data_IF_406334610875
#
_entry.id   IF_406334610875
#
_cell.length_a   1.000
_cell.length_b   1.000
_cell.length_c   1.000
_cell.angle_alpha   90.00
_cell.angle_beta   90.00
_cell.angle_gamma   90.00
#
_symmetry.space_group_name_H-M   'P 1'
#
loop_
_entity.id
_entity.type
_entity.pdbx_description
1 polymer ?
#
# COMPACT_ATOMS: atom_id res chain seq x y z
N UNK A 1 16.69 -11.40 6.21
CA UNK A 1 15.73 -11.39 5.11
C UNK A 1 14.84 -11.71 4.99
N UNK A 2 13.30 -11.46 5.49
CA UNK A 2 12.13 -12.01 5.36
C UNK A 2 11.12 -11.98 4.29
N UNK A 3 11.17 -12.87 3.21
CA UNK A 3 10.64 -13.59 2.13
C UNK A 3 9.78 -12.98 2.04
N UNK A 4 8.36 -13.23 2.70
CA UNK A 4 6.72 -13.02 2.54
C UNK A 4 6.60 -11.24 2.39
N UNK A 5 7.64 -10.51 3.33
CA UNK A 5 7.62 -8.91 2.98
C UNK A 5 8.08 -8.46 1.95
N UNK A 6 9.37 -9.11 1.21
CA UNK A 6 10.10 -9.24 -0.21
C UNK A 6 8.96 -9.38 -0.87
N UNK A 7 8.01 -10.52 -1.03
CA UNK A 7 7.13 -10.71 -1.74
C UNK A 7 5.85 -9.70 -1.92
N UNK A 8 5.10 -9.81 -0.58
CA UNK A 8 4.23 -8.70 -0.25
C UNK A 8 5.05 -6.85 -1.04
N UNK A 9 5.83 -6.58 -0.62
CA UNK A 9 6.47 -5.30 -1.32
C UNK A 9 6.60 -5.08 -2.92
N UNK A 10 7.00 -6.71 -3.65
CA UNK A 10 7.49 -6.04 -4.79
C UNK A 10 5.64 -6.69 -5.66
N UNK A 11 4.77 -7.37 -4.85
CA UNK A 11 3.35 -7.38 -5.56
C UNK A 11 2.96 -6.27 -5.24
N UNK A 12 3.13 -4.92 -4.08
CA UNK A 12 2.65 -3.63 -4.00
C UNK A 12 3.10 -2.78 -4.82
N UNK A 13 4.53 -2.75 -5.63
CA UNK A 13 5.15 -2.13 -6.41
C UNK A 13 5.04 -2.32 -7.97
N UNK A 14 4.17 -3.51 -8.56
CA UNK A 14 4.21 -3.82 -9.65
C UNK A 14 3.06 -2.61 -10.19
N UNK A 15 1.77 -2.80 -9.98
CA UNK A 15 0.92 -1.67 -10.30
C UNK A 15 1.04 -0.24 -10.10
N UNK A 16 2.12 -0.14 -8.98
CA UNK A 16 2.52 1.70 -9.44
C UNK A 16 3.60 1.39 -10.01
N UNK A 17 4.00 0.69 -10.44
CA UNK A 17 5.38 0.72 -11.45
C UNK A 17 4.78 0.78 -12.90
N UNK A 18 3.33 -0.04 -13.69
CA UNK A 18 2.57 0.00 -14.42
C UNK A 18 1.99 1.50 -14.55
N UNK A 19 1.54 2.01 -13.37
CA UNK A 19 1.01 3.40 -13.47
C UNK A 19 1.71 4.80 -13.71
N UNK A 20 3.12 4.33 -13.30
CA UNK A 20 3.79 4.92 -13.38
C UNK A 20 4.30 5.53 -15.39
N UNK A 21 4.38 4.35 -16.03
CA UNK A 21 4.43 4.28 -17.20
C UNK A 21 3.35 4.57 -18.27
N UNK A 22 2.38 4.10 -18.26
CA UNK A 22 0.89 3.69 -18.70
C UNK A 22 -0.23 4.58 -17.73
N UNK A 23 -0.42 5.45 -18.36
CA UNK A 23 -1.36 6.70 -17.64
C UNK A 23 -2.69 5.71 -17.78
N UNK A 24 -3.66 5.62 -16.54
CA UNK A 24 -5.34 5.22 -16.74
C UNK A 24 -5.89 6.41 -17.20
N UNK A 25 -7.05 5.60 -17.67
CA UNK A 25 -7.74 7.14 -18.68
C UNK A 25 -8.89 7.89 -18.14
N UNK A 26 -8.73 7.90 -17.04
CA UNK A 26 -8.98 8.98 -16.26
C UNK A 26 -8.40 9.10 -15.04
N UNK A 27 -7.29 9.57 -14.68
CA UNK A 27 -6.30 9.40 -14.09
C UNK A 27 -6.15 10.63 -13.23
N UNK A 28 -7.08 10.16 -12.01
CA UNK A 28 -6.95 11.74 -10.69
C UNK A 28 -6.04 11.13 -9.92
N UNK A 29 -5.46 10.44 -9.84
CA UNK A 29 -4.39 10.25 -9.27
C UNK A 29 -3.18 10.91 -9.40
N UNK A 30 -3.11 11.51 -10.85
CA UNK A 30 -2.02 12.00 -11.28
C UNK A 30 -2.73 13.39 -11.65
N UNK A 31 -3.68 13.85 -11.31
CA UNK A 31 -4.20 15.17 -12.19
C UNK A 31 -4.53 15.74 -10.31
N UNK A 32 -4.81 15.23 -9.47
CA UNK A 32 -4.70 15.90 -7.96
C UNK A 32 -3.75 16.01 -7.37
N UNK A 33 -3.72 17.44 -7.32
CA UNK A 33 -2.80 18.75 -6.83
C UNK A 33 -2.54 18.05 -5.56
N UNK A 34 -1.63 16.70 -5.09
CA UNK A 34 -1.14 16.64 -3.76
C UNK A 34 -0.19 18.14 -3.18
N UNK A 35 -0.14 18.43 -2.08
CA UNK A 35 0.96 19.20 -1.54
C UNK A 35 2.52 18.05 -1.71
N UNK A 36 3.30 18.87 -2.61
CA UNK A 36 4.53 18.25 -2.73
C UNK A 36 5.38 17.24 -1.62
N UNK A 37 5.06 18.24 -0.69
CA UNK A 37 5.70 17.75 0.89
C UNK A 37 4.94 16.54 1.60
N UNK A 38 3.69 16.27 1.31
CA UNK A 38 2.98 15.22 1.50
C UNK A 38 3.20 14.07 0.71
N UNK A 39 3.41 14.28 -0.49
CA UNK A 39 3.79 13.10 -1.88
C UNK A 39 5.28 12.61 -1.60
N UNK A 40 6.12 13.44 -1.19
CA UNK A 40 7.47 12.72 -0.75
C UNK A 40 7.66 12.07 0.71
N UNK A 41 6.49 12.70 1.66
CA UNK A 41 6.33 11.77 2.66
C UNK A 41 6.04 10.29 2.69
N UNK A 42 4.79 10.50 2.38
CA UNK A 42 4.35 9.43 1.75
C UNK A 42 5.26 8.35 1.08
N UNK A 43 6.15 8.69 -0.07
CA UNK A 43 6.89 7.74 -0.74
C UNK A 43 8.42 7.45 0.02
N UNK A 44 8.63 8.15 1.30
CA UNK A 44 9.51 7.79 2.08
C UNK A 44 9.26 6.68 2.81
N UNK A 45 8.15 7.14 3.84
CA UNK A 45 7.19 6.19 4.28
C UNK A 45 6.96 4.76 3.69
N UNK A 46 6.31 5.00 2.86
CA UNK A 46 6.38 3.78 1.31
C UNK A 46 7.73 3.13 1.61
N UNK A 47 8.40 3.42 1.47
CA UNK A 47 9.70 2.73 1.08
C UNK A 47 10.59 1.95 2.26
N UNK A 48 9.94 3.13 3.65
CA UNK A 48 10.79 2.61 4.94
C UNK A 48 9.59 1.42 5.39
N UNK A 49 8.47 1.51 5.19
CA UNK A 49 7.66 -0.02 5.58
C UNK A 49 8.08 -0.70 4.88
N UNK A 50 8.33 -0.93 3.33
CA UNK A 50 8.66 -1.87 2.28
C UNK A 50 10.67 -2.50 3.30
N UNK A 51 11.25 -1.56 3.37
CA UNK A 51 12.73 -1.88 4.21
C UNK A 51 12.12 -2.19 5.31
N UNK A 52 12.01 -1.89 6.07
CA UNK A 52 11.32 -2.47 7.40
C UNK A 52 10.36 -3.92 7.57
N UNK A 53 10.32 -4.20 6.56
CA UNK A 53 9.33 -5.60 6.65
C UNK A 53 10.26 -6.67 5.76
N UNK A 54 10.87 -6.32 4.76
CA UNK A 54 12.23 -7.27 4.46
C UNK A 54 13.36 -7.34 5.12
N UNK A 55 13.57 -6.27 5.89
CA UNK A 55 15.30 -6.47 6.15
C UNK A 55 15.20 -6.12 7.95
N UNK A 56 14.24 -5.58 8.60
CA UNK A 56 13.91 -5.62 9.82
C UNK A 56 13.14 -7.91 10.45
N UNK A 57 14.07 -8.42 10.61
CA UNK A 57 13.93 -9.74 11.04
C UNK A 57 13.71 -10.16 12.22
N UNK A 58 11.85 -10.53 13.26
CA UNK A 58 12.56 -11.53 13.73
C UNK A 58 12.40 -13.03 14.01
N UNK A 59 14.10 -13.36 14.13
CA UNK A 59 13.97 -14.74 14.07
C UNK A 59 13.33 -15.84 14.54
N UNK A 60 12.26 -15.43 15.81
CA UNK A 60 11.55 -16.46 15.98
C UNK A 60 10.20 -16.64 15.23
N UNK A 61 10.05 -15.66 14.72
CA UNK A 61 8.57 -15.75 13.50
C UNK A 61 8.73 -16.13 11.82
N UNK A 62 10.11 -16.04 11.92
CA UNK A 62 10.76 -15.82 10.09
C UNK A 62 10.13 -17.39 9.52
N UNK A 63 9.61 -18.04 10.14
CA UNK A 63 8.88 -19.38 9.18
C UNK A 63 7.82 -19.05 7.77
N UNK A 64 8.45 -19.54 6.98
CA UNK A 64 7.16 -19.60 6.34
C UNK A 64 5.69 -20.35 6.66
N UNK A 65 5.14 -19.94 6.75
CA UNK A 65 3.90 -21.20 7.05
C UNK A 65 2.53 -20.46 6.71
N UNK A 66 1.91 -21.31 6.25
CA UNK A 66 0.54 -20.86 5.73
C UNK A 66 -0.40 -20.10 7.09
N UNK A 67 -0.37 -19.08 7.36
CA UNK A 67 -1.00 -18.43 8.64
C UNK A 67 -2.76 -18.14 7.97
N UNK A 68 -3.69 -18.09 9.36
CA UNK A 68 -4.59 -17.05 8.89
C UNK A 68 -4.19 -15.45 8.63
N UNK A 69 -3.14 -14.99 9.19
CA UNK A 69 -2.45 -13.56 8.36
C UNK A 69 -2.71 -13.78 7.05
N UNK A 70 -1.74 -15.23 6.74
CA UNK A 70 -2.14 -15.54 5.28
C UNK A 70 -2.74 -15.24 4.24
N UNK A 71 -3.93 -15.49 4.69
CA UNK A 71 -5.14 -15.43 4.37
C UNK A 71 -5.60 -14.32 4.39
N UNK A 72 -5.64 -13.14 5.05
CA UNK A 72 -5.71 -12.31 5.33
C UNK A 72 -5.01 -11.02 4.20
N UNK A 73 -4.16 -11.27 4.35
CA UNK A 73 -3.25 -10.95 3.27
C UNK A 73 -3.19 -10.65 1.60
N UNK A 74 -3.98 -12.51 1.19
CA UNK A 74 -4.12 -12.84 0.49
C UNK A 74 -5.58 -12.07 -0.09
N UNK A 75 -6.61 -11.54 1.12
CA UNK A 75 -7.98 -11.25 -0.14
C UNK A 75 -7.60 -9.60 0.18
N UNK A 76 -6.80 -9.10 1.10
CA UNK A 76 -6.52 -7.83 0.80
C UNK A 76 -5.66 -7.74 -0.28
N UNK A 77 -4.50 -8.54 -0.98
CA UNK A 77 -4.17 -8.32 -2.48
C UNK A 77 -5.21 -8.41 -3.25
N UNK A 78 -6.29 -9.09 -3.20
CA UNK A 78 -7.33 -9.11 -4.16
C UNK A 78 -8.06 -7.99 -4.48
N UNK A 79 -8.46 -7.68 -3.37
CA UNK A 79 -9.03 -6.36 -3.03
C UNK A 79 -7.94 -4.73 -3.91
N UNK A 80 -6.76 -5.07 -3.65
CA UNK A 80 -6.18 -3.95 -4.03
C UNK A 80 -5.70 -4.51 -5.23
N UNK A 81 -5.59 -5.45 -5.94
CA UNK A 81 -5.59 -5.80 -7.15
C UNK A 81 -7.10 -5.41 -8.08
N UNK A 82 -8.08 -5.70 -7.28
CA UNK A 82 -9.24 -5.09 -7.63
C UNK A 82 -9.41 -3.92 -8.18
N UNK A 83 -8.94 -2.94 -6.94
CA UNK A 83 -9.00 -1.39 -7.11
C UNK A 83 -8.68 -0.58 -8.37
N UNK A 84 -7.18 -1.52 -8.63
CA UNK A 84 -6.28 -1.45 -9.73
C UNK A 84 -7.11 -1.43 -11.16
N UNK A 85 -7.64 -2.98 -11.32
CA UNK A 85 -8.42 -2.99 -12.16
C UNK A 85 -9.70 -2.09 -12.61
N UNK A 86 -10.53 -1.50 -11.69
CA UNK A 86 -11.67 -1.19 -11.55
C UNK A 86 -10.83 0.16 -12.05
N UNK A 87 -10.17 1.39 -11.67
CA UNK A 87 -8.77 2.12 -12.17
C UNK A 87 -8.81 2.45 -13.38
N UNK A 88 -8.35 1.21 -14.13
CA UNK A 88 -7.71 1.10 -15.75
C UNK A 88 -9.02 1.26 -16.14
N UNK A 89 -9.85 0.40 -15.61
CA UNK A 89 -10.99 0.58 -16.79
C UNK A 89 -11.88 1.83 -17.00
N UNK A 90 -11.50 2.42 -16.78
CA UNK A 90 -12.37 3.93 -16.16
C UNK A 90 -12.98 4.26 -15.17
N UNK A 91 -13.39 3.05 -14.68
CA UNK A 91 -14.05 3.31 -12.98
C UNK A 91 -12.98 3.89 -11.71
N UNK A 92 -12.87 5.27 -12.13
CA UNK A 92 -12.24 6.10 -11.47
C UNK A 92 -13.05 6.44 -10.07
N UNK A 93 -13.52 5.49 -9.15
CA UNK A 93 -14.71 6.48 -8.13
C UNK A 93 -13.69 6.13 -6.79
N UNK A 94 -14.57 6.59 -5.88
CA UNK A 94 -13.93 6.84 -4.43
C UNK A 94 -13.66 5.11 -4.12
N UNK A 95 -14.56 4.43 -4.55
CA UNK A 95 -14.50 2.55 -3.65
C UNK A 95 -13.04 2.71 -4.55
N UNK A 96 -12.66 2.63 -5.47
CA UNK A 96 -11.07 1.91 -6.60
C UNK A 96 -10.29 2.45 -5.37
N UNK A 97 -10.18 3.70 -5.08
CA UNK A 97 -9.44 4.86 -4.70
C UNK A 97 -9.19 3.98 -3.21
N UNK A 98 -10.10 3.95 -2.07
CA UNK A 98 -9.72 3.32 -0.89
C UNK A 98 -9.52 1.47 -1.16
N UNK A 99 -9.81 1.39 -2.37
CA UNK A 99 -9.53 -0.45 -2.47
C UNK A 99 -7.70 -0.09 -2.69
N UNK A 100 -7.31 0.68 -3.68
CA UNK A 100 -5.74 0.91 -3.85
C UNK A 100 -5.13 1.49 -2.45
N UNK A 101 -5.89 2.17 -1.82
CA UNK A 101 -5.24 3.53 -0.66
C UNK A 101 -5.32 2.67 0.81
N UNK A 102 -6.41 1.69 1.21
CA UNK A 102 -6.87 0.98 2.34
C UNK A 102 -6.11 -0.04 2.44
N UNK A 103 -6.11 -1.29 1.28
CA UNK A 103 -5.48 -2.70 1.00
C UNK A 103 -4.58 -2.99 1.52
N UNK A 104 -2.93 -2.01 0.91
CA UNK A 104 -1.81 -2.32 1.36
C UNK A 104 -1.47 -2.00 2.94
N UNK A 105 -1.96 -0.91 3.60
CA UNK A 105 -1.92 -0.81 4.91
C UNK A 105 -2.66 -1.87 5.70
N UNK A 106 -3.24 -2.19 5.41
CA UNK A 106 -3.91 -3.70 5.75
C UNK A 106 -3.22 -4.78 6.32
N UNK A 107 -2.82 -4.92 4.76
CA UNK A 107 -1.44 -5.98 4.35
C UNK A 107 -0.42 -6.14 5.15
N UNK A 108 0.05 -4.95 5.14
CA UNK A 108 1.77 -4.61 6.12
C UNK A 108 1.36 -4.51 7.32
N UNK A 109 0.00 -4.20 8.00
CA UNK A 109 -0.05 -4.39 9.26
C UNK A 109 0.03 -5.78 9.72
N UNK A 110 -1.30 -6.43 8.89
CA UNK A 110 -1.09 -7.86 9.26
C UNK A 110 0.09 -8.61 9.33
N UNK A 111 0.57 -8.22 8.25
CA UNK A 111 2.35 -8.84 8.19
C UNK A 111 3.19 -8.43 9.42
N UNK A 112 2.84 -7.29 9.71
CA UNK A 112 4.09 -6.21 10.62
C UNK A 112 3.43 -7.52 12.52
N UNK A 113 1.99 -7.57 12.62
CA UNK A 113 1.79 -8.55 13.80
C UNK A 113 1.84 -10.17 13.47
N UNK A 114 1.93 -10.61 12.40
CA UNK A 114 1.94 -12.03 12.36
C UNK A 114 3.87 -12.27 12.14
N UNK A 115 4.34 -11.49 12.01
CA UNK A 115 5.94 -11.73 12.26
C UNK A 115 6.60 -10.89 13.82
N UNK A 116 5.86 -10.60 14.53
CA UNK A 116 6.22 -9.48 15.28
C UNK A 116 6.50 -8.35 15.45
N UNK A 117 7.18 -8.25 13.94
CA UNK A 117 8.24 -6.64 13.53
C UNK A 117 7.66 -5.52 13.85
N UNK A 118 7.59 -4.77 15.31
CA UNK A 118 7.31 -3.55 15.75
C UNK A 118 7.79 -2.54 14.71
N UNK A 119 9.01 -2.61 13.70
CA UNK A 119 9.78 -1.56 13.30
C UNK A 119 8.65 -1.23 11.88
N UNK A 120 8.38 -2.48 11.35
CA UNK A 120 7.70 -2.40 10.18
C UNK A 120 6.18 -1.76 10.76
N UNK A 121 5.41 -2.46 11.69
CA UNK A 121 3.97 -1.98 12.64
C UNK A 121 3.98 -0.68 12.08
N UNK A 122 5.34 0.13 13.06
CA UNK A 122 5.55 1.63 13.25
C UNK A 122 5.81 2.39 12.03
N UNK A 123 6.44 1.67 11.23
CA UNK A 123 6.47 2.67 9.88
C UNK A 123 5.21 2.46 8.85
N UNK A 124 4.31 1.74 9.26
CA UNK A 124 3.13 1.31 8.72
C UNK A 124 2.07 2.06 8.82
N UNK A 125 2.21 2.46 10.11
CA UNK A 125 0.93 3.20 11.03
C UNK A 125 1.37 4.77 10.43
N UNK A 126 3.06 5.05 10.71
CA UNK A 126 3.20 6.37 9.90
C UNK A 126 2.87 6.96 8.13
N UNK A 127 3.17 5.66 7.62
CA UNK A 127 2.83 5.44 6.01
C UNK A 127 1.01 5.62 6.00
N UNK A 128 0.63 4.83 6.99
CA UNK A 128 -0.75 4.97 6.64
C UNK A 128 -1.47 6.48 7.08
N UNK A 129 -1.11 7.51 7.87
CA UNK A 129 -1.51 8.63 8.65
C UNK A 129 -1.29 9.45 6.94
N UNK A 130 0.02 9.73 6.66
CA UNK A 130 0.74 10.72 6.07
C UNK A 130 -0.74 10.26 4.36
N UNK A 131 -0.52 8.65 4.40
CA UNK A 131 -1.27 8.48 2.60
C UNK A 131 -2.60 8.62 2.50
N UNK A 132 -3.37 8.53 4.13
CA UNK A 132 -4.69 9.12 4.03
C UNK A 132 -4.72 9.90 4.12
N UNK A 133 -4.02 11.04 4.50
CA UNK A 133 -4.45 12.58 4.35
C UNK A 133 -4.13 13.03 2.91
N UNK A 134 -2.88 12.53 2.19
CA UNK A 134 -3.24 12.75 0.87
C UNK A 134 -4.25 12.28 -0.32
N UNK A 135 -4.88 11.35 0.44
CA UNK A 135 -6.11 11.02 -0.29
C UNK A 135 -7.45 11.58 -0.17
N UNK A 136 -7.53 11.82 1.15
CA UNK A 136 -8.54 12.65 1.57
C UNK A 136 -8.21 13.99 1.16
N UNK A 137 -7.14 14.45 0.81
CA UNK A 137 -6.82 15.89 0.09
C UNK A 137 -7.19 16.27 -1.55
N UNK A 138 -7.06 15.10 -2.04
CA UNK A 138 -7.03 14.54 -3.20
C UNK A 138 -8.52 14.45 -3.80
N UNK A 139 -9.05 13.57 -2.78
CA UNK A 139 -10.23 13.58 -2.83
C UNK A 139 -11.61 15.01 -2.70
N UNK A 140 -11.15 15.84 -1.93
CA UNK A 140 -11.69 17.29 -1.33
C UNK A 140 -11.24 17.96 -2.85
N UNK A 141 -10.24 17.69 -3.44
CA UNK A 141 -10.14 18.79 -4.45
C UNK A 141 -10.65 18.57 -5.78
N UNK A 142 -11.59 17.77 -5.53
CA UNK A 142 -12.31 16.88 -6.74
C UNK A 142 -13.35 17.20 -6.54
N UNK A 143 -14.01 16.73 -5.26
CA UNK A 143 -15.25 17.03 -5.18
C UNK A 143 -16.14 18.54 -4.75
N UNK A 144 -14.86 19.20 -4.37
CA UNK A 144 -14.96 20.64 -3.83
C UNK A 144 -15.22 21.74 -5.25
#
# INVERSE_FOLDING_TARGET
>A
FEFCGFLLSLAMLLPNLIWSFVPAPHDILRSAETVASLGIATLVLRLLTMATSMFVVNVESNELRFSAATFVILIFGLVYYAGWFLYYAGLACVVALVFISVAPIAMFITLSFDRKNAFSLLSTIGFAGVHLACIIYGITSIVG
#
